data_IF_812949742556
#
_entry.id   IF_812949742556
#
_cell.length_a   1.000
_cell.length_b   1.000
_cell.length_c   1.000
_cell.angle_alpha   90.00
_cell.angle_beta   90.00
_cell.angle_gamma   90.00
#
_symmetry.space_group_name_H-M   'P 1'
#
loop_
_entity.id
_entity.type
_entity.pdbx_description
1 polymer ?
#
# COMPACT_ATOMS: atom_id res chain seq x y z
N UNK A 1 8.87 5.29 13.44
CA UNK A 1 8.02 5.72 12.79
C UNK A 1 7.05 4.50 12.30
N UNK A 2 6.09 4.30 12.05
CA UNK A 2 4.92 3.43 11.69
C UNK A 2 5.76 2.93 10.18
N UNK A 3 5.59 1.95 9.08
CA UNK A 3 6.18 2.01 8.08
C UNK A 3 5.42 0.85 7.28
N UNK A 4 4.74 1.45 6.15
CA UNK A 4 4.32 0.08 5.02
C UNK A 4 4.93 0.08 3.83
N UNK A 5 4.54 -1.34 3.29
CA UNK A 5 5.68 -2.21 2.60
C UNK A 5 4.70 -3.23 1.98
N UNK A 6 5.08 -2.90 0.21
CA UNK A 6 4.63 -4.13 -0.13
C UNK A 6 6.00 -4.93 -0.54
N UNK A 7 5.24 -6.31 -0.41
CA UNK A 7 6.57 -7.43 -1.23
C UNK A 7 6.41 -7.52 -2.36
N UNK A 8 6.76 -7.63 -3.40
CA UNK A 8 6.75 -7.44 -4.96
C UNK A 8 7.28 -9.21 -4.89
N UNK A 9 6.44 -10.37 -5.79
CA UNK A 9 7.62 -11.79 -6.12
C UNK A 9 7.84 -11.09 -7.36
N UNK A 10 9.53 -11.53 -7.65
CA UNK A 10 10.67 -11.37 -8.48
C UNK A 10 10.96 -13.22 -8.71
N UNK A 11 11.70 -13.19 -9.97
CA UNK A 11 12.61 -14.47 -9.43
C UNK A 11 13.42 -14.94 -8.89
N UNK A 12 13.89 -13.88 -8.10
CA UNK A 12 15.23 -14.05 -6.78
C UNK A 12 14.24 -14.05 -5.48
N UNK A 13 13.00 -14.30 -5.46
CA UNK A 13 12.32 -14.50 -4.64
C UNK A 13 11.35 -12.66 -3.88
N UNK A 14 10.83 -12.41 -2.75
CA UNK A 14 10.50 -11.20 -2.64
C UNK A 14 11.49 -9.98 -2.38
N UNK A 15 11.16 -8.99 -3.37
CA UNK A 15 11.42 -7.67 -3.23
C UNK A 15 10.84 -6.76 -1.94
N UNK A 16 11.55 -6.09 -1.12
CA UNK A 16 10.47 -5.21 -0.51
C UNK A 16 10.49 -3.72 -0.48
N UNK A 17 9.47 -3.11 -0.85
CA UNK A 17 9.74 -2.16 -1.18
C UNK A 17 9.00 -1.06 -0.09
N UNK A 18 9.25 0.02 0.33
CA UNK A 18 8.37 0.89 1.19
C UNK A 18 7.51 2.04 0.61
N UNK A 19 6.11 2.06 0.74
CA UNK A 19 5.23 2.66 0.24
C UNK A 19 4.51 3.95 1.26
N UNK A 20 4.93 3.57 2.35
CA UNK A 20 4.38 4.81 3.49
C UNK A 20 5.11 5.09 4.69
N UNK A 21 5.31 6.07 5.05
CA UNK A 21 5.38 6.23 6.68
C UNK A 21 5.03 7.11 7.66
N UNK A 22 5.05 6.97 9.01
CA UNK A 22 4.32 7.96 9.60
C UNK A 22 2.95 7.45 10.44
N UNK A 23 1.96 7.06 9.81
CA UNK A 23 0.51 6.17 10.19
C UNK A 23 0.22 5.27 10.19
N UNK A 24 0.15 4.23 11.22
CA UNK A 24 -0.14 3.05 10.67
C UNK A 24 -1.24 2.28 10.27
N UNK A 25 -1.38 1.54 9.00
CA UNK A 25 -2.49 1.07 8.63
C UNK A 25 -3.08 0.13 9.20
N UNK A 26 -4.40 -0.19 9.16
CA UNK A 26 -5.04 -1.37 9.90
C UNK A 26 -5.80 -2.48 9.00
N UNK A 27 -6.03 -2.31 8.18
CA UNK A 27 -6.26 -3.24 6.98
C UNK A 27 -6.23 -2.33 5.58
N UNK A 28 -5.32 -2.96 4.12
CA UNK A 28 -5.43 -2.90 3.17
C UNK A 28 -5.59 -4.05 2.12
N UNK A 29 -6.43 -3.45 1.11
CA UNK A 29 -6.75 -3.91 -0.07
C UNK A 29 -5.98 -3.85 -1.50
N UNK A 30 -5.61 -4.69 -2.19
CA UNK A 30 -5.34 -4.61 -3.50
C UNK A 30 -6.20 -4.52 -4.61
N UNK A 31 -6.49 -3.01 -5.11
CA UNK A 31 -7.45 -3.20 -6.27
C UNK A 31 -6.72 -2.14 -7.66
N UNK A 32 -7.74 -2.66 -8.71
CA UNK A 32 -7.36 -1.27 -9.59
C UNK A 32 -7.89 0.13 -9.51
N UNK A 33 -7.90 0.72 -9.03
CA UNK A 33 -8.99 1.92 -8.63
C UNK A 33 -8.84 2.93 -9.81
N UNK A 34 -7.36 2.99 -10.69
CA UNK A 34 -7.40 3.45 -11.93
C UNK A 34 -8.45 3.41 -13.46
N UNK A 35 -8.63 2.07 -13.16
CA UNK A 35 -9.32 1.10 -14.75
C UNK A 35 -7.56 0.86 -15.71
N UNK A 36 -6.86 1.17 -14.91
CA UNK A 36 -5.31 0.68 -16.28
C UNK A 36 -4.87 -0.73 -16.16
N UNK A 37 -5.23 -1.27 -15.53
CA UNK A 37 -4.85 -3.26 -15.38
C UNK A 37 -4.03 -3.33 -14.11
N UNK A 38 -3.53 -2.09 -13.65
CA UNK A 38 -2.36 -2.26 -12.29
C UNK A 38 -3.02 -1.84 -11.03
N UNK A 39 -2.67 -2.97 -10.05
CA UNK A 39 -3.55 -3.09 -8.75
C UNK A 39 -2.50 -1.47 -8.11
N UNK A 40 -3.31 -0.98 -7.45
CA UNK A 40 -3.56 0.21 -6.64
C UNK A 40 -3.85 -0.29 -5.18
N UNK A 41 -3.72 -0.12 -4.35
CA UNK A 41 -3.85 0.14 -2.76
C UNK A 41 -4.83 0.97 -2.50
N UNK A 42 -5.65 0.83 -1.31
CA UNK A 42 -6.49 1.55 -0.64
C UNK A 42 -6.51 1.18 1.06
N UNK A 43 -6.55 1.46 1.85
CA UNK A 43 -6.72 0.86 3.12
C UNK A 43 -7.04 2.25 4.24
N UNK A 44 -7.24 1.58 5.50
CA UNK A 44 -7.76 2.74 6.41
C UNK A 44 -6.75 2.72 7.85
N UNK A 45 -6.36 4.02 8.35
CA UNK A 45 -5.49 4.41 9.36
C UNK A 45 -5.89 3.16 10.10
N UNK A 46 -4.98 3.44 11.15
CA UNK A 46 -5.12 2.89 13.08
C UNK A 46 -5.41 3.99 13.60
N UNK A 47 -4.84 5.16 14.14
CA UNK A 47 -5.41 6.16 15.15
C UNK A 47 -4.08 7.49 14.45
N UNK A 48 -4.34 8.53 15.12
CA UNK A 48 -5.28 9.10 15.78
C UNK A 48 -6.36 9.17 14.64
N UNK A 49 -5.99 9.48 13.49
CA UNK A 49 -6.80 10.47 12.68
C UNK A 49 -7.27 9.45 11.50
N UNK A 50 -8.31 9.10 11.27
CA UNK A 50 -9.44 7.59 11.27
C UNK A 50 -9.69 8.17 9.39
N UNK A 51 -8.70 8.13 8.42
CA UNK A 51 -8.79 8.32 7.12
C UNK A 51 -8.69 7.13 5.98
N UNK A 52 -8.91 7.14 5.14
CA UNK A 52 -9.07 6.50 3.33
C UNK A 52 -7.93 6.94 2.87
N UNK A 53 -6.79 5.95 2.87
CA UNK A 53 -5.44 6.27 1.73
C UNK A 53 -6.15 5.79 0.86
N UNK A 54 -5.42 6.04 -0.44
CA UNK A 54 -4.76 5.16 -1.48
C UNK A 54 -3.71 5.60 -2.09
N UNK A 55 -3.24 4.91 -2.06
CA UNK A 55 -1.65 4.47 -2.59
C UNK A 55 -2.10 4.11 -4.36
N UNK A 56 -1.64 5.21 -5.60
CA UNK A 56 -1.77 4.77 -6.76
C UNK A 56 -0.39 3.97 -6.90
N UNK A 57 -0.21 2.76 -7.84
CA UNK A 57 1.01 2.25 -8.25
C UNK A 57 1.09 3.47 -10.22
N UNK A 58 1.71 4.02 -9.86
CA UNK A 58 2.84 4.38 -10.87
C UNK A 58 4.17 3.52 -11.31
N UNK A 59 4.35 3.08 -12.49
CA UNK A 59 5.24 2.14 -13.19
C UNK A 59 6.20 3.29 -14.00
#
# INVERSE_FOLDING_TARGET
>A
VPRMFVYRNTTEGFERVEIDRGVATHEAKAVDLTGDGSLDIVGKSYSPDCHVDVWYRRD
#
